data_IF_235739850638
#
_entry.id   IF_235739850638
#
_cell.length_a   1.000
_cell.length_b   1.000
_cell.length_c   1.000
_cell.angle_alpha   90.00
_cell.angle_beta   90.00
_cell.angle_gamma   90.00
#
_symmetry.space_group_name_H-M   'P 1'
#
loop_
_entity.id
_entity.type
_entity.pdbx_description
1 polymer ?
#
# COMPACT_ATOMS: atom_id res chain seq x y z
N UNK A 1 55.12 28.53 6.70
CA UNK A 1 55.40 27.52 6.27
C UNK A 1 54.20 26.98 5.49
N UNK A 2 54.84 26.66 4.09
CA UNK A 2 53.23 26.44 2.73
C UNK A 2 53.08 25.22 3.18
N UNK A 3 51.81 24.93 3.56
CA UNK A 3 50.75 23.37 3.20
C UNK A 3 50.86 23.21 1.62
N UNK A 4 51.39 21.87 1.13
CA UNK A 4 50.57 21.52 -0.09
C UNK A 4 49.38 21.16 -0.30
N UNK A 5 48.27 21.08 -1.25
CA UNK A 5 47.21 20.45 -1.45
C UNK A 5 47.58 19.36 -2.06
N UNK A 6 46.88 17.95 -1.83
CA UNK A 6 46.99 16.70 -2.20
C UNK A 6 45.86 16.54 -3.07
N UNK A 7 46.25 16.17 -4.35
CA UNK A 7 45.12 16.08 -4.90
C UNK A 7 43.64 14.31 -5.39
N UNK A 8 42.90 14.52 -5.42
CA UNK A 8 41.91 13.66 -5.67
C UNK A 8 42.57 12.58 -6.95
N UNK A 9 42.29 11.40 -6.99
CA UNK A 9 42.52 10.62 -8.16
C UNK A 9 41.07 10.86 -9.11
N UNK A 10 41.80 10.38 -10.60
CA UNK A 10 40.90 10.56 -11.40
C UNK A 10 39.93 8.98 -11.64
N UNK A 11 39.15 8.38 -12.01
CA UNK A 11 38.17 7.35 -12.06
C UNK A 11 38.69 6.96 -13.38
N UNK A 12 38.62 5.92 -13.69
CA UNK A 12 39.27 4.94 -14.79
C UNK A 12 37.71 4.54 -15.51
N UNK A 13 37.02 5.23 -16.71
CA UNK A 13 36.06 4.19 -17.30
C UNK A 13 36.43 2.76 -18.04
N UNK A 14 35.34 1.91 -17.44
CA UNK A 14 35.67 0.71 -18.35
C UNK A 14 35.04 0.56 -19.28
N UNK A 15 35.30 -0.17 -20.55
CA UNK A 15 34.63 0.04 -22.07
C UNK A 15 33.63 -1.09 -21.72
N UNK A 16 32.32 -0.65 -22.23
CA UNK A 16 30.82 -1.78 -22.95
C UNK A 16 31.26 -2.52 -24.40
N UNK A 17 30.84 -3.67 -23.77
CA UNK A 17 31.54 -4.69 -24.62
C UNK A 17 29.74 -4.83 -25.73
N UNK A 18 29.81 -4.24 -26.54
CA UNK A 18 28.47 -4.78 -27.39
C UNK A 18 29.01 -6.07 -27.95
N UNK A 19 27.82 -7.06 -28.09
CA UNK A 19 27.41 -8.59 -28.31
C UNK A 19 26.75 -7.82 -30.04
N UNK A 20 27.33 -8.79 -30.99
CA UNK A 20 26.54 -8.81 -32.38
C UNK A 20 25.56 -9.80 -32.70
N UNK A 21 24.51 -9.21 -33.31
CA UNK A 21 23.58 -10.09 -34.01
C UNK A 21 23.34 -10.70 -35.05
N UNK A 22 23.11 -12.34 -34.68
CA UNK A 22 22.81 -13.13 -35.59
C UNK A 22 21.60 -13.43 -36.13
N UNK A 23 21.84 -13.16 -37.35
CA UNK A 23 20.45 -12.99 -38.17
C UNK A 23 20.81 -14.46 -38.73
N UNK A 24 19.74 -15.88 -38.38
CA UNK A 24 19.37 -16.64 -39.39
C UNK A 24 18.25 -16.90 -40.33
N UNK A 25 18.19 -16.33 -41.78
CA UNK A 25 17.48 -16.83 -42.72
C UNK A 25 17.55 -18.21 -43.76
N UNK A 26 16.27 -19.10 -43.43
CA UNK A 26 16.08 -19.99 -44.87
C UNK A 26 15.22 -20.67 -44.31
N UNK A 27 14.16 -21.03 -45.40
CA UNK A 27 13.96 -20.75 -47.01
C UNK A 27 12.66 -21.22 -47.43
N UNK A 28 11.79 -20.84 -48.75
CA UNK A 28 10.24 -20.57 -49.04
C UNK A 28 9.85 -21.60 -49.84
N UNK A 29 8.73 -22.16 -48.88
CA UNK A 29 8.10 -23.21 -49.97
C UNK A 29 7.55 -22.73 -50.51
N UNK A 30 7.47 -23.51 -51.84
CA UNK A 30 6.19 -23.47 -53.30
C UNK A 30 4.89 -22.79 -53.28
N UNK A 31 4.81 -21.81 -54.35
CA UNK A 31 3.77 -21.52 -55.05
C UNK A 31 2.87 -22.95 -55.48
N UNK A 32 1.69 -22.69 -55.77
CA UNK A 32 0.70 -22.69 -56.08
C UNK A 32 -0.95 -21.51 -55.88
N UNK A 33 -1.11 -20.87 -57.51
CA UNK A 33 -2.36 -20.03 -57.76
C UNK A 33 -3.40 -21.17 -57.78
N UNK A 34 -4.74 -20.24 -57.69
CA UNK A 34 -5.60 -20.64 -58.18
C UNK A 34 -6.96 -19.71 -57.23
N UNK A 35 -7.29 -18.30 -58.33
CA UNK A 35 -8.40 -18.15 -58.21
C UNK A 35 -9.19 -17.51 -57.42
N UNK A 36 -9.29 -15.81 -57.50
CA UNK A 36 -10.46 -15.21 -56.55
C UNK A 36 -12.19 -15.83 -57.41
N UNK A 37 -13.01 -15.80 -55.87
CA UNK A 37 -14.25 -15.43 -56.16
C UNK A 37 -14.72 -14.68 -54.83
N UNK A 38 -15.18 -13.34 -55.19
CA UNK A 38 -15.96 -12.30 -54.41
C UNK A 38 -17.28 -12.97 -54.40
N UNK A 39 -17.91 -12.85 -53.20
CA UNK A 39 -18.78 -12.49 -52.68
C UNK A 39 -19.07 -12.00 -51.19
N UNK A 40 -19.05 -10.51 -51.04
CA UNK A 40 -19.95 -9.97 -50.24
C UNK A 40 -19.83 -10.20 -48.11
N UNK A 41 -19.94 -9.14 -47.29
CA UNK A 41 -19.54 -8.93 -45.81
C UNK A 41 -20.63 -9.63 -45.12
N UNK A 42 -19.96 -10.50 -43.83
CA UNK A 42 -20.24 -11.01 -43.16
C UNK A 42 -20.03 -9.73 -42.17
N UNK A 43 -21.09 -8.87 -41.57
CA UNK A 43 -21.43 -7.62 -40.50
C UNK A 43 -20.40 -8.16 -39.23
N UNK A 44 -19.36 -6.86 -39.48
CA UNK A 44 -18.66 -6.86 -38.03
C UNK A 44 -19.64 -6.29 -36.85
N UNK A 45 -19.59 -7.59 -35.84
CA UNK A 45 -20.17 -6.79 -34.24
C UNK A 45 -19.38 -5.80 -34.01
N UNK A 46 -19.10 -4.84 -34.58
CA UNK A 46 -18.75 -3.72 -33.62
C UNK A 46 -19.35 -3.03 -32.47
N UNK A 47 -18.07 -3.18 -31.39
CA UNK A 47 -18.60 -2.54 -29.74
C UNK A 47 -18.53 -3.84 -28.88
N UNK A 48 -17.99 -4.81 -29.01
CA UNK A 48 -17.68 -4.99 -27.70
C UNK A 48 -16.60 -4.46 -27.22
N UNK A 49 -16.20 -3.51 -26.24
CA UNK A 49 -15.33 -3.32 -25.74
C UNK A 49 -15.27 -3.91 -24.63
N UNK A 50 -13.81 -5.04 -25.18
CA UNK A 50 -13.24 -6.09 -23.82
C UNK A 50 -13.58 -5.00 -22.42
N UNK A 51 -14.00 -5.78 -21.55
CA UNK A 51 -14.23 -5.07 -20.36
C UNK A 51 -12.32 -5.72 -20.27
N UNK A 52 -12.02 -4.55 -19.86
CA UNK A 52 -10.17 -4.80 -19.37
C UNK A 52 -10.61 -5.57 -18.12
N UNK A 53 -10.05 -6.82 -17.91
CA UNK A 53 -10.22 -7.13 -16.49
C UNK A 53 -10.04 -6.15 -15.38
N UNK A 54 -10.93 -5.97 -14.58
CA UNK A 54 -11.36 -4.80 -14.14
C UNK A 54 -10.07 -4.66 -12.63
N UNK A 55 -9.29 -4.22 -12.99
CA UNK A 55 -8.52 -3.74 -12.22
C UNK A 55 -8.77 -3.79 -10.65
N UNK A 56 -8.21 -4.14 -9.81
CA UNK A 56 -8.40 -4.56 -8.06
C UNK A 56 -8.33 -2.57 -8.01
N UNK A 57 -9.68 -2.19 -7.50
CA UNK A 57 -9.69 -0.53 -7.77
C UNK A 57 -8.67 -0.41 -5.75
N UNK A 58 -8.16 0.87 -5.76
CA UNK A 58 -7.54 1.84 -4.61
C UNK A 58 -8.61 1.19 -3.43
N UNK A 59 -9.96 1.66 -3.51
CA UNK A 59 -11.12 1.58 -2.45
C UNK A 59 -11.74 0.07 -2.48
N UNK A 60 -11.09 -0.86 -3.13
CA UNK A 60 -11.65 -2.46 -2.91
C UNK A 60 -10.62 -2.40 -2.00
N UNK A 61 -9.32 -2.45 -2.53
CA UNK A 61 -8.38 -2.60 -1.49
C UNK A 61 -8.30 -1.75 0.46
N UNK A 62 -8.24 -0.70 0.03
CA UNK A 62 -8.58 0.07 1.54
C UNK A 62 -9.65 -0.87 2.46
N UNK A 63 -10.87 -1.33 1.62
CA UNK A 63 -12.31 -1.71 2.04
C UNK A 63 -11.41 -2.74 2.77
N UNK A 64 -11.09 -4.01 2.02
CA UNK A 64 -10.48 -5.24 2.73
C UNK A 64 -9.68 -5.02 3.74
N UNK A 65 -8.61 -4.22 4.19
CA UNK A 65 -7.92 -3.72 5.06
C UNK A 65 -9.22 -3.54 6.41
N UNK A 66 -10.09 -2.74 6.11
CA UNK A 66 -11.04 -2.42 7.12
C UNK A 66 -12.16 -3.77 7.86
N UNK A 67 -12.41 -4.41 6.61
CA UNK A 67 -12.79 -5.65 7.28
C UNK A 67 -12.04 -6.65 7.78
N UNK A 68 -10.55 -6.58 7.32
CA UNK A 68 -9.62 -7.34 8.46
C UNK A 68 -9.53 -7.02 9.88
N UNK A 69 -9.36 -5.25 9.91
CA UNK A 69 -9.13 -4.85 11.38
C UNK A 69 -10.37 -5.16 12.01
N UNK A 70 -11.83 -4.96 11.59
CA UNK A 70 -12.67 -5.43 12.40
C UNK A 70 -12.94 -6.93 12.59
N UNK A 71 -12.89 -7.74 11.63
CA UNK A 71 -12.43 -9.11 12.26
C UNK A 71 -11.30 -9.30 13.19
N UNK A 72 -10.26 -9.07 13.10
CA UNK A 72 -9.26 -9.01 14.32
C UNK A 72 -9.48 -8.20 15.46
N UNK A 73 -9.99 -6.97 15.51
CA UNK A 73 -10.96 -6.52 16.73
C UNK A 73 -11.52 -7.34 17.50
N UNK A 74 -12.93 -7.95 16.45
CA UNK A 74 -13.23 -8.76 16.97
C UNK A 74 -12.55 -10.49 17.71
N UNK A 75 -11.70 -10.42 17.39
CA UNK A 75 -10.96 -12.36 17.48
C UNK A 75 -10.48 -12.02 18.98
N UNK A 76 -9.86 -10.49 18.98
CA UNK A 76 -8.99 -9.69 20.31
C UNK A 76 -10.03 -10.08 21.20
N UNK A 77 -11.35 -9.61 21.48
CA UNK A 77 -12.48 -9.38 22.40
C UNK A 77 -12.97 -10.83 22.56
N UNK A 78 -13.23 -11.54 21.60
CA UNK A 78 -13.87 -13.09 22.08
C UNK A 78 -12.32 -14.31 22.22
N UNK A 79 -10.98 -14.06 22.16
CA UNK A 79 -10.31 -14.65 22.18
C UNK A 79 -10.88 -15.70 23.64
N UNK A 80 -10.49 -16.56 24.13
CA UNK A 80 -10.76 -17.15 25.10
C UNK A 80 -9.47 -17.08 26.05
N UNK A 81 -8.63 -17.45 25.25
CA UNK A 81 -6.72 -17.41 26.36
C UNK A 81 -6.13 -15.99 25.91
N UNK A 82 -4.64 -16.13 26.69
CA UNK A 82 -4.28 -14.47 26.85
C UNK A 82 -3.64 -15.28 25.24
N UNK A 83 -3.20 -16.11 25.43
CA UNK A 83 -2.00 -16.47 23.83
C UNK A 83 -3.04 -16.18 22.67
N UNK A 84 -4.16 -16.20 22.49
CA UNK A 84 -5.06 -16.06 21.15
C UNK A 84 -5.35 -14.54 21.69
N UNK A 85 -5.46 -13.64 22.43
CA UNK A 85 -5.05 -12.41 22.40
C UNK A 85 -4.27 -11.67 22.39
N UNK A 86 -2.58 -11.99 22.30
CA UNK A 86 -1.47 -11.75 22.59
C UNK A 86 -1.46 -11.95 20.38
N UNK A 87 -1.62 -13.14 20.02
CA UNK A 87 -2.13 -13.37 18.47
C UNK A 87 -2.52 -12.46 17.93
N UNK A 88 -3.82 -12.12 17.49
CA UNK A 88 -4.94 -11.25 17.20
C UNK A 88 -4.49 -9.58 17.68
N UNK A 89 -3.82 -9.53 18.89
CA UNK A 89 -3.13 -8.22 18.98
C UNK A 89 -1.88 -7.85 17.91
N UNK A 90 -0.82 -8.44 17.97
CA UNK A 90 0.20 -8.34 17.03
C UNK A 90 -0.37 -8.51 15.57
N UNK A 91 -1.84 -8.96 15.21
CA UNK A 91 -2.11 -9.14 13.80
C UNK A 91 -2.52 -7.38 13.93
N UNK A 92 -3.79 -7.53 14.25
CA UNK A 92 -4.57 -6.06 14.40
C UNK A 92 -3.06 -4.79 14.19
N UNK A 93 -2.25 -4.83 15.24
CA UNK A 93 -0.92 -3.75 15.21
C UNK A 93 -0.31 -4.08 13.86
N UNK A 94 -0.20 -4.57 13.10
CA UNK A 94 0.64 -5.26 12.41
C UNK A 94 -0.22 -4.60 11.34
N UNK A 95 -1.24 -4.62 10.93
CA UNK A 95 -2.17 -4.66 9.75
C UNK A 95 -2.25 -3.06 9.76
N UNK A 96 -2.62 -2.81 11.05
CA UNK A 96 -2.91 -0.90 11.62
C UNK A 96 -2.12 0.14 11.25
N UNK A 97 -0.89 -0.15 11.69
CA UNK A 97 0.17 0.33 11.19
C UNK A 97 0.47 0.62 10.18
N UNK A 98 0.65 -0.43 9.06
CA UNK A 98 1.23 -0.27 8.06
C UNK A 98 -0.21 0.12 6.92
N UNK A 99 -1.03 0.36 7.06
CA UNK A 99 -2.45 0.57 6.76
C UNK A 99 -2.83 1.98 6.75
N UNK A 100 -2.57 2.72 7.87
CA UNK A 100 -2.32 4.06 8.02
C UNK A 100 -1.56 4.67 7.44
N UNK A 101 0.03 4.12 7.42
CA UNK A 101 1.49 5.28 6.49
C UNK A 101 1.14 4.80 4.97
N UNK A 102 0.17 3.32 4.44
CA UNK A 102 0.29 3.59 3.08
C UNK A 102 -0.83 4.62 2.17
N UNK A 103 -1.65 4.95 4.09
CA UNK A 103 -3.10 5.94 3.26
C UNK A 103 -1.85 7.33 3.11
N UNK A 104 -0.93 7.40 4.57
CA UNK A 104 -0.51 8.82 4.27
C UNK A 104 0.46 8.96 3.03
N UNK A 105 1.26 7.95 2.69
CA UNK A 105 2.29 7.73 1.85
C UNK A 105 1.32 7.93 -0.09
N UNK A 106 0.81 7.59 -0.39
CA UNK A 106 -0.12 7.22 -1.38
C UNK A 106 -1.48 7.55 -1.31
N UNK A 107 -2.30 7.82 -0.56
CA UNK A 107 -3.76 8.01 -0.47
C UNK A 107 -3.62 9.52 -0.38
N UNK A 108 -3.88 9.90 0.30
CA UNK A 108 -3.72 11.81 0.62
C UNK A 108 -2.93 12.74 -0.22
N UNK A 109 -2.09 12.51 -0.94
CA UNK A 109 -1.65 13.27 -2.07
C UNK A 109 -2.25 12.57 -3.25
N UNK A 110 -2.93 11.71 -3.40
CA UNK A 110 -3.83 11.43 -4.60
C UNK A 110 -5.29 12.50 -4.10
N UNK A 111 -5.65 12.37 -3.45
CA UNK A 111 -6.57 13.39 -2.65
C UNK A 111 -6.98 14.92 -2.99
N UNK A 112 -5.16 15.17 -2.48
CA UNK A 112 -4.87 16.59 -2.57
C UNK A 112 -4.56 16.79 -4.06
N UNK A 113 -4.06 16.10 -5.02
CA UNK A 113 -3.86 16.76 -6.24
C UNK A 113 -5.28 16.31 -7.42
N UNK A 114 -5.53 15.18 -6.72
CA UNK A 114 -6.68 15.27 -8.17
C UNK A 114 -8.62 15.50 -7.67
N UNK A 115 -8.95 15.30 -6.15
CA UNK A 115 -10.16 15.74 -5.53
C UNK A 115 -10.70 17.20 -5.03
N UNK A 116 -11.30 17.85 -5.51
CA UNK A 116 -11.80 19.19 -5.30
C UNK A 116 -12.26 19.61 -3.64
N UNK A 117 -11.21 20.19 -2.87
CA UNK A 117 -11.29 20.10 -1.34
C UNK A 117 -10.69 18.98 -0.74
N UNK A 118 -9.42 18.18 -2.02
CA UNK A 118 -8.81 17.01 -1.12
C UNK A 118 -7.99 17.50 -0.38
N UNK A 119 -7.25 18.12 -0.27
CA UNK A 119 -6.27 19.01 0.61
C UNK A 119 -7.21 19.12 2.19
N UNK A 120 -8.22 19.62 2.47
CA UNK A 120 -8.72 19.40 3.72
C UNK A 120 -9.26 18.24 4.37
N UNK A 121 -9.50 17.45 2.94
CA UNK A 121 -9.58 15.99 3.43
C UNK A 121 -8.77 15.34 4.07
N UNK A 122 -7.60 15.31 3.74
CA UNK A 122 -6.22 14.65 3.90
C UNK A 122 -5.54 15.26 5.01
N UNK A 123 -5.85 16.65 5.39
CA UNK A 123 -5.36 17.03 6.49
C UNK A 123 -6.66 16.81 7.87
N UNK A 124 -7.95 16.92 7.84
CA UNK A 124 -8.40 15.91 8.71
C UNK A 124 -7.98 14.70 8.89
N UNK A 125 -7.94 13.97 7.75
CA UNK A 125 -7.64 12.55 8.25
C UNK A 125 -6.67 12.37 8.73
N UNK A 126 -5.04 12.62 8.27
CA UNK A 126 -4.19 13.14 9.13
C UNK A 126 -4.24 13.11 10.67
N UNK A 127 -4.93 14.42 10.98
CA UNK A 127 -5.48 14.18 12.30
C UNK A 127 -6.32 13.35 13.35
N UNK A 128 -7.00 12.47 12.05
CA UNK A 128 -7.81 11.26 13.02
C UNK A 128 -6.57 10.42 12.98
N UNK A 129 -6.22 9.89 12.31
CA UNK A 129 -4.62 8.96 11.97
C UNK A 129 -3.74 9.46 12.88
N UNK A 130 -3.39 10.33 13.30
CA UNK A 130 -2.81 10.95 15.13
C UNK A 130 -3.01 10.88 15.94
N UNK A 131 -4.31 10.72 16.58
CA UNK A 131 -5.05 10.16 17.52
C UNK A 131 -5.34 8.30 17.03
N UNK A 132 -5.53 8.03 16.25
CA UNK A 132 -5.15 6.55 16.27
C UNK A 132 -3.78 5.67 16.39
N UNK A 133 -2.91 6.67 15.92
CA UNK A 133 -1.24 6.25 16.10
C UNK A 133 -1.14 6.42 17.59
N UNK A 134 -1.77 7.44 18.55
CA UNK A 134 -1.36 7.74 19.81
C UNK A 134 -2.15 6.54 20.42
N UNK A 135 -2.97 6.30 20.13
CA UNK A 135 -3.95 4.82 21.07
C UNK A 135 -3.38 3.93 20.49
N UNK A 136 -2.76 2.99 19.26
CA UNK A 136 -2.06 2.38 19.52
C UNK A 136 -0.79 1.80 19.66
N UNK A 137 -0.14 2.69 19.79
CA UNK A 137 1.46 3.09 20.65
C UNK A 137 0.88 2.67 22.25
N UNK A 138 -0.19 3.22 22.85
CA UNK A 138 -0.37 2.79 23.77
C UNK A 138 -0.65 1.53 24.24
N UNK A 139 -1.39 1.05 23.24
CA UNK A 139 -2.08 -0.49 23.16
C UNK A 139 -1.21 -1.64 22.28
N UNK A 140 -0.25 -1.06 21.59
CA UNK A 140 0.86 -2.47 20.73
C UNK A 140 1.61 -2.87 22.53
N UNK A 141 1.53 -2.48 23.15
CA UNK A 141 2.71 -2.96 24.39
C UNK A 141 2.15 -3.39 25.68
N UNK A 142 0.71 -3.43 25.70
CA UNK A 142 0.20 -3.67 26.60
C UNK A 142 -0.44 -5.16 26.46
N UNK A 143 -0.37 -6.26 27.82
CA UNK A 143 -0.51 -7.29 28.10
C UNK A 143 -2.08 -7.51 28.14
N UNK A 144 -2.53 -8.71 27.85
CA UNK A 144 -3.99 -9.32 27.91
C UNK A 144 -4.35 -9.39 29.31
N UNK A 145 -3.38 -9.58 30.00
CA UNK A 145 -3.43 -9.73 31.38
C UNK A 145 -3.99 -8.29 32.21
N UNK A 146 -3.81 -6.78 31.47
CA UNK A 146 -4.10 -5.92 32.11
C UNK A 146 -5.34 -5.42 31.94
N UNK A 147 -6.16 -4.82 33.35
CA UNK A 147 -7.26 -4.38 33.48
C UNK A 147 -7.61 -3.85 32.37
N UNK A 148 -6.86 -2.46 31.82
CA UNK A 148 -7.14 -1.53 31.00
C UNK A 148 -6.94 -2.42 29.54
N UNK A 149 -6.61 -3.60 29.12
CA UNK A 149 -6.55 -4.24 27.77
C UNK A 149 -7.45 -4.25 26.53
N UNK A 150 -8.24 -4.62 27.28
CA UNK A 150 -9.76 -4.30 26.51
C UNK A 150 -10.51 -2.69 26.65
N UNK A 151 -10.96 -1.73 27.51
CA UNK A 151 -10.71 -0.87 27.23
C UNK A 151 -9.68 -0.01 26.65
N UNK A 152 -8.88 -0.52 26.35
CA UNK A 152 -7.67 0.23 25.23
C UNK A 152 -8.05 0.32 23.87
N UNK A 153 -8.36 -1.10 23.04
CA UNK A 153 -9.19 -1.72 22.39
C UNK A 153 -9.90 -1.35 21.92
N UNK A 154 -11.16 -1.18 22.94
CA UNK A 154 -12.24 -0.59 22.68
C UNK A 154 -12.24 1.06 22.26
N UNK A 155 -11.60 1.61 22.91
CA UNK A 155 -11.05 3.46 22.58
C UNK A 155 -10.71 3.38 21.04
N UNK A 156 -9.78 2.73 20.94
CA UNK A 156 -8.96 2.54 19.67
C UNK A 156 -9.65 2.42 18.29
N UNK A 157 -10.74 1.48 18.80
CA UNK A 157 -11.66 0.61 17.45
C UNK A 157 -12.57 1.81 17.66
N UNK A 158 -13.23 2.44 18.74
CA UNK A 158 -14.00 3.75 18.77
C UNK A 158 -13.72 4.64 17.58
N UNK A 159 -12.59 5.40 17.87
CA UNK A 159 -12.36 6.23 16.79
C UNK A 159 -11.66 5.60 15.33
N UNK A 160 -11.23 4.76 15.49
CA UNK A 160 -10.86 3.76 13.99
C UNK A 160 -11.75 3.87 13.42
N UNK A 161 -13.02 3.30 13.66
CA UNK A 161 -14.48 3.09 13.00
C UNK A 161 -15.06 4.10 12.41
N UNK A 162 -14.98 4.99 13.23
CA UNK A 162 -15.32 6.35 12.73
C UNK A 162 -14.68 6.68 11.67
N UNK A 163 -13.00 7.07 11.56
CA UNK A 163 -12.64 7.39 10.92
C UNK A 163 -13.04 6.11 9.30
N UNK A 164 -13.19 4.97 9.24
CA UNK A 164 -13.37 3.87 8.35
C UNK A 164 -14.33 4.49 8.05
N UNK A 165 -15.70 4.60 9.10
CA UNK A 165 -16.86 4.81 8.23
C UNK A 165 -16.86 6.22 7.56
N UNK A 166 -16.60 7.42 7.69
CA UNK A 166 -15.99 8.39 7.37
C UNK A 166 -15.26 8.23 5.65
N UNK A 167 -14.39 7.79 5.81
CA UNK A 167 -13.40 7.34 4.54
C UNK A 167 -13.85 6.73 3.34
N UNK A 168 -14.65 5.42 4.10
CA UNK A 168 -15.70 4.82 3.01
C UNK A 168 -16.36 5.29 2.39
N UNK A 169 -17.43 6.50 3.11
CA UNK A 169 -18.66 7.09 2.72
C UNK A 169 -18.32 7.92 2.19
N UNK A 170 -17.66 8.98 2.26
CA UNK A 170 -16.98 10.46 1.45
C UNK A 170 -15.48 10.30 1.06
N UNK A 171 -14.54 9.82 0.87
CA UNK A 171 -13.12 10.06 0.61
C UNK A 171 -12.77 8.81 -0.30
N UNK A 172 -13.12 8.03 -0.19
CA UNK A 172 -12.88 6.93 -1.21
C UNK A 172 -13.75 7.16 -2.71
N UNK A 173 -14.94 7.51 -2.27
CA UNK A 173 -16.03 7.61 -3.53
C UNK A 173 -15.29 8.81 -4.16
N UNK A 174 -14.99 9.53 -3.47
CA UNK A 174 -14.59 11.16 -4.57
C UNK A 174 -13.05 10.76 -4.92
N UNK A 175 -12.41 9.93 -4.17
CA UNK A 175 -11.36 9.84 -5.05
C UNK A 175 -11.73 9.08 -6.56
N UNK A 176 -11.97 8.10 -6.02
CA UNK A 176 -12.57 7.14 -7.56
C UNK A 176 -12.76 7.50 -8.75
N UNK A 177 -14.00 8.71 -8.21
CA UNK A 177 -14.83 9.62 -9.03
C UNK A 177 -13.55 10.37 -10.13
N UNK A 178 -12.31 10.74 -9.37
CA UNK A 178 -11.56 11.85 -9.93
C UNK A 178 -10.48 10.97 -10.57
N UNK A 179 -10.26 9.16 -10.31
CA UNK A 179 -9.85 8.40 -11.25
C UNK A 179 -9.93 7.66 -12.17
N UNK A 180 -9.57 7.49 -13.57
CA UNK A 180 -9.90 6.67 -14.20
C UNK A 180 -9.60 4.98 -13.53
N UNK A 181 -9.72 3.83 -14.24
CA UNK A 181 -9.90 2.57 -13.53
C UNK A 181 -8.19 2.03 -13.69
N UNK A 182 -7.79 2.72 -14.63
CA UNK A 182 -5.89 2.44 -14.68
C UNK A 182 -4.95 2.68 -13.65
N UNK A 183 -5.69 4.32 -13.12
CA UNK A 183 -5.31 4.63 -12.32
C UNK A 183 -5.49 4.06 -11.05
N UNK A 184 -6.67 4.05 -10.89
CA UNK A 184 -6.98 3.49 -9.61
C UNK A 184 -6.48 2.10 -9.46
N UNK A 185 -6.16 1.20 -10.45
CA UNK A 185 -5.45 0.07 -10.38
C UNK A 185 -4.11 0.46 -10.32
N UNK A 186 -3.48 1.11 -10.75
CA UNK A 186 -2.06 1.57 -10.51
C UNK A 186 -1.65 1.87 -8.43
N UNK A 187 -2.82 2.58 -8.24
CA UNK A 187 -2.58 3.02 -7.02
C UNK A 187 -2.82 1.53 -5.76
N UNK A 188 -3.79 1.08 -6.20
CA UNK A 188 -4.10 -0.37 -5.51
C UNK A 188 -2.79 -0.87 -5.23
N UNK A 189 -1.89 -1.20 -6.71
CA UNK A 189 -0.73 -1.93 -5.91
C UNK A 189 0.47 -1.18 -5.89
N UNK A 190 0.29 -0.02 -5.86
CA UNK A 190 1.11 1.35 -5.12
C UNK A 190 0.77 1.03 -3.75
N UNK A 191 -0.46 1.41 -3.08
CA UNK A 191 -0.77 1.19 -1.60
C UNK A 191 -0.07 -0.23 -1.17
N UNK A 192 -0.55 -1.54 -1.84
CA UNK A 192 0.07 -3.06 -1.31
C UNK A 192 1.55 -3.07 -0.96
N UNK A 193 2.26 -2.39 -1.84
CA UNK A 193 3.48 -2.44 -2.58
C UNK A 193 3.74 -1.53 -0.84
N UNK A 194 3.28 -0.55 -0.91
CA UNK A 194 3.98 0.31 0.56
C UNK A 194 3.54 -0.26 1.43
N UNK A 195 2.52 -0.94 1.93
CA UNK A 195 2.53 -1.96 2.84
C UNK A 195 4.01 -2.38 3.51
N UNK A 196 4.73 -3.22 2.29
CA UNK A 196 5.35 -4.31 2.37
C UNK A 196 7.02 -3.46 3.17
N UNK A 197 7.29 -1.74 2.83
CA UNK A 197 8.40 -1.06 3.35
C UNK A 197 8.00 -0.20 4.39
N UNK A 198 6.84 0.50 5.04
CA UNK A 198 6.38 0.93 5.80
C UNK A 198 6.72 0.31 7.45
N UNK A 199 6.65 1.44 8.45
CA UNK A 199 6.40 0.54 9.78
C UNK A 199 5.35 -0.82 10.13
N UNK A 200 6.07 -1.43 10.88
CA UNK A 200 4.55 -2.55 11.23
C UNK A 200 4.38 -2.31 12.41
N UNK A 201 4.57 -1.39 13.62
CA UNK A 201 4.28 -0.70 14.69
C UNK A 201 4.04 0.75 14.54
N UNK A 202 3.11 1.04 15.96
CA UNK A 202 2.69 2.53 15.47
C UNK A 202 4.01 3.70 16.20
N UNK A 203 4.19 4.58 15.23
CA UNK A 203 5.02 5.40 15.86
C UNK A 203 5.12 7.00 15.64
N UNK A 204 3.76 7.50 16.51
CA UNK A 204 3.08 9.07 16.43
C UNK A 204 4.02 9.92 16.08
N UNK A 205 5.27 9.70 16.47
CA UNK A 205 6.30 11.23 16.24
C UNK A 205 6.97 11.05 14.90
N UNK A 206 6.65 9.81 14.18
CA UNK A 206 7.09 10.01 12.61
C UNK A 206 6.62 10.80 12.02
N UNK A 207 7.06 11.36 11.02
CA UNK A 207 6.40 12.68 10.24
C UNK A 207 4.89 12.09 9.40
N UNK A 208 4.01 12.61 9.31
CA UNK A 208 3.13 12.44 8.42
C UNK A 208 3.05 13.09 7.10
N UNK A 209 3.51 13.76 6.87
CA UNK A 209 3.82 14.73 5.21
C UNK A 209 5.03 14.43 4.75
N UNK A 210 5.13 14.73 3.24
CA UNK A 210 6.72 14.93 2.79
C UNK A 210 6.88 15.89 2.97
N UNK A 211 8.69 15.87 2.98
CA UNK A 211 9.17 14.92 1.84
C UNK A 211 9.98 14.50 3.31
N UNK A 212 8.98 12.63 2.88
CA UNK A 212 9.32 11.33 3.24
C UNK A 212 11.04 11.19 3.28
N UNK A 213 12.20 11.81 2.35
CA UNK A 213 12.86 11.72 2.42
C UNK A 213 13.96 11.53 3.61
N UNK A 214 13.68 12.91 4.84
CA UNK A 214 14.62 12.63 5.87
C UNK A 214 13.43 11.49 6.92
N UNK A 215 12.60 11.31 6.37
CA UNK A 215 11.65 10.36 7.63
C UNK A 215 12.06 8.75 7.56
N UNK A 216 12.87 8.25 5.83
CA UNK A 216 13.01 7.23 5.43
C UNK A 216 14.13 6.18 6.52
N UNK A 217 14.85 6.82 7.34
CA UNK A 217 15.72 6.25 8.49
C UNK A 217 14.93 5.81 9.69
N UNK A 218 13.29 6.35 9.88
CA UNK A 218 12.60 5.98 11.11
C UNK A 218 11.42 5.15 10.43
N UNK A 219 10.98 5.54 8.80
CA UNK A 219 10.10 4.71 8.68
C UNK A 219 10.51 3.06 8.34
N UNK A 220 11.60 2.77 7.79
CA UNK A 220 12.04 1.68 7.24
C UNK A 220 13.06 1.30 8.18
N UNK A 221 13.13 1.74 9.52
CA UNK A 221 14.18 0.94 10.53
C UNK A 221 13.67 -0.66 10.38
N UNK A 222 14.50 -1.63 10.47
CA UNK A 222 14.01 -2.95 10.27
C UNK A 222 14.07 -3.85 11.82
N UNK A 223 14.22 -2.48 12.78
CA UNK A 223 13.87 -3.41 13.91
C UNK A 223 12.38 -3.84 14.10
N UNK A 224 11.68 -3.28 14.28
CA UNK A 224 10.39 -3.91 13.93
C UNK A 224 10.13 -5.11 13.59
N UNK A 225 10.21 -5.33 12.38
CA UNK A 225 10.05 -6.42 11.20
C UNK A 225 11.00 -7.55 11.95
N UNK A 226 12.60 -7.19 12.35
CA UNK A 226 12.86 -7.89 13.37
C UNK A 226 12.50 -8.46 14.54
N UNK A 227 11.74 -7.88 15.31
CA UNK A 227 11.09 -8.00 16.22
C UNK A 227 9.89 -8.75 15.85
N UNK A 228 9.57 -8.49 14.71
CA UNK A 228 8.08 -9.36 14.41
C UNK A 228 8.47 -11.32 13.82
N UNK A 229 9.64 -11.74 13.96
CA UNK A 229 9.93 -13.13 13.90
C UNK A 229 9.96 -13.87 14.94
N UNK A 230 9.97 -12.62 16.20
CA UNK A 230 9.82 -13.20 17.59
C UNK A 230 8.11 -13.38 18.30
N UNK A 231 7.48 -12.45 17.42
CA UNK A 231 6.27 -12.22 17.54
C UNK A 231 4.82 -13.70 17.28
N UNK A 232 4.06 -13.91 18.13
CA UNK A 232 3.12 -14.73 17.42
C UNK A 232 2.20 -13.82 16.60
N UNK A 233 1.64 -14.73 15.75
CA UNK A 233 0.52 -14.39 14.91
C UNK A 233 -0.44 -15.67 14.87
N UNK A 234 -2.04 -15.12 14.42
CA UNK A 234 -2.80 -16.30 14.42
C UNK A 234 -2.49 -16.93 13.09
N UNK A 235 -2.75 -18.56 13.24
CA UNK A 235 -2.40 -19.70 11.93
C UNK A 235 -3.68 -19.20 10.82
N UNK A 236 -2.83 -19.06 9.42
CA UNK A 236 -3.85 -18.77 8.40
C UNK A 236 -4.68 -19.76 7.83
#
# INVERSE_FOLDING_TARGET
MYRPALRAPTALAQPLIRQTLASTHARPLFASSIRFQSTEPRGTPTGAKMAASAATRVSDRIKHDHDELKQYYGNIKNAPRDDDKVKWQNQFVWELARHSVAEEIVVYPAMEKHVPGGAKMAEKDRSEHQQVKEKLYEFQSMKPSDPTFLPAIDSLWETLSQHITEEERDDLPALERALDADASGAMARSFDRTKHFVPTRSHPAAPDRPPYETAVGMLATPLDKLMDMFRKFPEK
#
